data_IF_970838737310
#
_entry.id   IF_970838737310
#
_cell.length_a   1.000
_cell.length_b   1.000
_cell.length_c   1.000
_cell.angle_alpha   90.00
_cell.angle_beta   90.00
_cell.angle_gamma   90.00
#
_symmetry.space_group_name_H-M   'P 1'
#
loop_
_entity.id
_entity.type
_entity.pdbx_description
1 polymer ?
#
# COMPACT_ATOMS: atom_id res chain seq x y z
N UNK A 1 -11.56 5.97 21.47
CA UNK A 1 -11.98 6.29 19.82
C UNK A 1 -12.68 7.37 18.70
N UNK A 2 -12.80 7.20 17.56
CA UNK A 2 -13.16 8.21 16.79
C UNK A 2 -14.66 7.69 16.14
N UNK A 3 -15.51 8.45 15.96
CA UNK A 3 -16.92 8.61 15.60
C UNK A 3 -17.09 9.73 14.46
N UNK A 4 -18.07 9.57 13.31
CA UNK A 4 -17.99 10.58 12.39
C UNK A 4 -19.67 10.86 12.19
N UNK A 5 -20.19 11.95 12.74
CA UNK A 5 -21.50 11.73 12.20
C UNK A 5 -21.93 13.38 11.33
N UNK A 6 -22.05 12.99 10.40
CA UNK A 6 -22.24 13.55 8.57
C UNK A 6 -20.82 13.91 8.52
N UNK A 7 -20.65 15.51 8.63
CA UNK A 7 -19.27 16.08 8.42
C UNK A 7 -18.41 16.24 9.43
N UNK A 8 -19.01 15.69 10.87
CA UNK A 8 -18.30 16.26 11.90
C UNK A 8 -17.82 15.18 12.59
N UNK A 9 -16.42 15.20 13.06
CA UNK A 9 -15.78 14.23 13.84
C UNK A 9 -15.77 14.19 15.56
N UNK A 10 -15.86 13.13 16.00
CA UNK A 10 -16.25 13.19 17.15
C UNK A 10 -14.60 12.25 18.07
N UNK A 11 -14.12 12.38 19.22
CA UNK A 11 -13.50 11.72 19.87
C UNK A 11 -13.99 11.21 21.22
N UNK A 12 -13.53 9.96 21.68
CA UNK A 12 -14.32 9.69 22.59
C UNK A 12 -13.54 8.59 23.52
N UNK A 13 -13.82 8.55 25.20
CA UNK A 13 -12.55 8.28 26.02
C UNK A 13 -13.23 6.76 26.24
N UNK A 14 -14.68 6.83 26.46
CA UNK A 14 -14.85 5.34 26.80
C UNK A 14 -16.72 4.88 26.02
N UNK A 15 -16.47 3.88 26.21
CA UNK A 15 -17.75 3.14 26.00
C UNK A 15 -18.70 2.08 26.85
N UNK A 16 -19.65 2.45 27.25
CA UNK A 16 -21.06 1.61 28.10
C UNK A 16 -21.81 1.00 27.26
N UNK A 17 -22.65 0.29 27.56
CA UNK A 17 -23.33 -0.93 26.66
C UNK A 17 -24.54 0.24 25.12
N UNK A 18 -24.78 1.00 25.95
CA UNK A 18 -25.44 2.18 25.05
C UNK A 18 -24.56 3.93 24.55
N UNK A 19 -23.91 4.06 25.23
CA UNK A 19 -23.12 5.41 25.75
C UNK A 19 -21.90 5.63 24.86
N UNK A 20 -21.77 6.39 24.21
CA UNK A 20 -20.34 6.97 24.49
C UNK A 20 -19.93 8.13 25.22
N UNK A 21 -18.72 7.81 26.25
CA UNK A 21 -18.27 8.91 27.25
C UNK A 21 -16.69 9.20 27.15
N UNK A 22 -16.77 10.71 27.66
CA UNK A 22 -16.06 11.70 27.47
C UNK A 22 -15.76 11.75 26.01
N UNK A 23 -16.91 12.31 25.08
CA UNK A 23 -17.37 12.70 23.66
C UNK A 23 -16.60 14.02 23.99
N UNK A 24 -16.04 14.93 22.85
CA UNK A 24 -15.26 15.93 22.45
C UNK A 24 -15.97 15.72 20.88
N UNK A 25 -16.06 17.28 20.69
CA UNK A 25 -16.61 17.80 19.24
C UNK A 25 -15.58 18.11 18.46
N UNK A 26 -15.95 18.59 16.78
CA UNK A 26 -15.90 19.02 16.38
C UNK A 26 -13.64 18.72 16.17
N UNK A 27 -13.43 17.81 16.60
CA UNK A 27 -12.01 17.22 16.42
C UNK A 27 -11.55 17.10 14.92
N UNK A 28 -9.70 17.37 14.89
CA UNK A 28 -9.41 17.09 13.26
C UNK A 28 -10.28 18.04 12.56
N UNK A 29 -9.99 19.77 12.94
CA UNK A 29 -10.60 20.43 12.06
C UNK A 29 -12.05 20.55 11.81
N UNK A 30 -12.76 19.77 12.03
CA UNK A 30 -14.36 19.93 11.66
C UNK A 30 -14.91 20.68 12.55
N UNK A 31 -16.32 20.84 11.83
CA UNK A 31 -16.68 21.98 12.93
C UNK A 31 -18.34 21.89 13.57
N UNK A 32 -18.55 22.06 14.51
CA UNK A 32 -20.01 21.27 15.36
C UNK A 32 -20.70 21.71 14.92
N UNK A 33 -21.66 20.55 14.46
CA UNK A 33 -23.04 20.80 13.91
C UNK A 33 -24.11 20.34 14.58
N UNK A 34 -25.51 20.88 14.11
CA UNK A 34 -26.57 19.89 14.70
C UNK A 34 -26.63 18.70 14.05
N UNK A 35 -27.21 18.14 15.18
CA UNK A 35 -27.40 16.32 14.37
C UNK A 35 -28.83 15.92 14.67
N UNK A 36 -29.30 15.12 13.93
CA UNK A 36 -30.83 14.36 13.95
C UNK A 36 -30.25 13.23 14.83
N UNK A 37 -31.39 12.83 14.87
CA UNK A 37 -31.71 11.22 15.93
C UNK A 37 -31.34 9.90 14.41
N UNK A 38 -31.87 10.56 13.51
CA UNK A 38 -31.59 9.92 12.14
C UNK A 38 -30.09 9.56 11.55
N UNK A 39 -29.19 10.29 11.88
CA UNK A 39 -28.16 10.85 11.21
C UNK A 39 -27.87 9.15 11.68
N UNK A 40 -26.71 8.99 10.57
CA UNK A 40 -25.64 7.68 10.62
C UNK A 40 -24.53 8.30 11.10
N UNK A 41 -24.52 7.23 12.48
CA UNK A 41 -23.02 7.47 13.25
C UNK A 41 -22.00 6.26 12.09
N UNK A 42 -20.72 6.38 11.97
CA UNK A 42 -19.70 5.43 11.39
C UNK A 42 -18.61 5.80 12.68
N UNK A 43 -17.95 4.76 12.20
CA UNK A 43 -16.40 5.19 12.61
C UNK A 43 -15.67 5.89 11.81
N UNK A 44 -15.28 6.53 12.11
CA UNK A 44 -14.49 7.44 11.18
C UNK A 44 -12.95 6.44 10.54
N UNK A 45 -13.19 6.72 9.09
CA UNK A 45 -11.38 6.21 8.63
C UNK A 45 -10.67 7.43 8.43
N UNK A 46 -8.99 6.64 8.98
CA UNK A 46 -8.07 7.99 9.15
C UNK A 46 -7.54 7.33 7.68
N UNK A 47 -7.31 8.65 6.16
CA UNK A 47 -6.44 8.29 5.78
C UNK A 47 -4.95 8.20 5.92
N UNK A 48 -4.77 6.83 5.64
CA UNK A 48 -3.10 6.51 5.96
C UNK A 48 -2.01 6.72 4.72
N UNK A 49 -2.21 7.31 3.55
CA UNK A 49 -1.69 7.82 2.26
C UNK A 49 -2.96 8.73 1.95
N UNK A 50 -2.08 9.73 0.99
CA UNK A 50 -2.36 10.56 0.06
C UNK A 50 -2.22 10.85 -0.70
N UNK A 51 -3.15 11.64 -1.70
CA UNK A 51 -2.59 11.97 -3.01
C UNK A 51 -2.33 11.02 -4.59
N UNK A 52 -2.86 10.05 -3.99
CA UNK A 52 -3.11 8.80 -4.90
C UNK A 52 -3.75 8.53 -6.39
N UNK A 53 -3.53 7.89 -7.78
CA UNK A 53 -3.95 8.08 -8.66
C UNK A 53 -5.63 7.67 -8.60
N UNK A 54 -6.40 8.82 -9.04
CA UNK A 54 -7.92 8.20 -8.80
C UNK A 54 -7.99 6.66 -9.75
N UNK A 55 -9.35 6.28 -9.21
CA UNK A 55 -9.47 5.29 -10.38
C UNK A 55 -8.13 4.32 -10.62
N UNK A 56 -7.36 4.18 -9.81
CA UNK A 56 -5.58 3.26 -10.18
C UNK A 56 -6.50 1.95 -9.38
N UNK A 57 -5.62 0.91 -9.75
CA UNK A 57 -5.82 -0.66 -9.61
C UNK A 57 -4.51 -0.79 -8.87
N UNK A 58 -4.53 -1.19 -7.73
CA UNK A 58 -3.91 -1.43 -6.50
C UNK A 58 -3.56 -3.29 -6.23
N UNK A 59 -2.23 -3.44 -6.61
CA UNK A 59 -2.06 -4.69 -6.70
C UNK A 59 -0.92 -4.41 -5.06
N UNK A 60 -0.72 -5.38 -4.02
CA UNK A 60 -0.15 -5.54 -2.72
C UNK A 60 0.62 -6.71 -2.19
N UNK A 61 1.73 -6.28 -1.73
CA UNK A 61 2.54 -7.61 -1.45
C UNK A 61 2.63 -7.58 0.13
N UNK A 62 2.28 -8.67 0.98
CA UNK A 62 2.73 -8.63 2.64
C UNK A 62 4.21 -9.14 2.23
N UNK A 63 5.05 -8.72 2.97
CA UNK A 63 6.16 -9.38 3.46
C UNK A 63 7.05 -8.96 4.70
N UNK A 64 8.16 -9.58 5.14
CA UNK A 64 8.95 -9.31 6.47
C UNK A 64 9.98 -9.68 6.20
N UNK A 65 11.10 -8.81 6.00
CA UNK A 65 12.72 -8.70 5.56
C UNK A 65 13.50 -8.78 6.75
N UNK A 66 12.78 -7.80 7.81
CA UNK A 66 13.73 -7.25 8.65
C UNK A 66 13.29 -7.79 10.06
N UNK A 67 12.16 -8.97 10.69
CA UNK A 67 11.45 -8.70 11.39
C UNK A 67 10.08 -8.19 11.80
N UNK A 68 9.66 -7.25 11.33
CA UNK A 68 8.76 -6.48 11.13
C UNK A 68 8.12 -6.56 9.89
N UNK A 69 6.47 -6.97 10.14
CA UNK A 69 5.58 -7.05 9.12
C UNK A 69 5.21 -5.81 8.07
N UNK A 70 5.16 -5.80 7.40
CA UNK A 70 4.71 -4.91 6.25
C UNK A 70 3.89 -5.12 5.35
N UNK A 71 3.29 -4.55 4.77
CA UNK A 71 2.23 -4.05 3.22
C UNK A 71 2.91 -3.23 2.17
N UNK A 72 3.27 -3.19 1.14
CA UNK A 72 3.67 -2.86 0.16
C UNK A 72 2.52 -2.95 -1.10
N UNK A 73 2.39 -1.82 -1.70
CA UNK A 73 1.09 -0.83 -2.71
C UNK A 73 1.73 -0.64 -3.72
N UNK A 74 1.62 -1.17 -5.32
CA UNK A 74 1.57 -0.29 -6.23
C UNK A 74 0.39 0.04 -7.03
N UNK A 75 0.21 1.26 -8.07
CA UNK A 75 -0.94 1.73 -8.61
C UNK A 75 -0.97 2.26 -10.20
N UNK A 76 -0.06 1.70 -10.54
CA UNK A 76 0.45 1.40 -12.34
C UNK A 76 1.13 3.39 -12.43
N UNK A 77 0.97 4.14 -11.48
CA UNK A 77 1.61 5.66 -11.97
C UNK A 77 2.76 6.36 -10.89
N UNK A 78 2.13 6.09 -9.56
CA UNK A 78 2.59 6.57 -8.35
C UNK A 78 3.91 5.66 -7.67
N UNK A 79 4.82 6.20 -7.28
CA UNK A 79 5.85 5.43 -6.51
C UNK A 79 5.20 3.94 -5.30
N UNK A 80 5.85 3.05 -5.28
CA UNK A 80 5.42 2.19 -4.53
C UNK A 80 5.27 2.98 -3.39
N UNK A 81 4.34 2.28 -2.21
CA UNK A 81 4.13 2.48 -1.18
C UNK A 81 4.28 1.56 -0.11
N UNK A 82 4.93 1.67 1.40
CA UNK A 82 5.60 0.93 2.18
C UNK A 82 4.74 1.03 3.32
N UNK A 83 3.77 0.05 3.64
CA UNK A 83 3.35 0.34 5.30
C UNK A 83 3.73 -0.22 5.97
N UNK A 84 4.19 -0.11 7.20
CA UNK A 84 4.54 -0.55 8.28
C UNK A 84 3.84 -1.14 9.44
N UNK A 85 3.91 -1.61 10.30
CA UNK A 85 3.07 -1.79 11.84
C UNK A 85 2.19 -0.87 12.32
N UNK A 86 2.68 0.36 12.49
CA UNK A 86 2.10 1.55 12.81
C UNK A 86 1.38 1.81 11.84
N UNK A 87 0.75 1.32 10.62
CA UNK A 87 0.27 1.76 9.45
C UNK A 87 1.00 3.49 8.66
N UNK A 88 1.74 3.74 9.24
CA UNK A 88 3.08 4.43 8.61
C UNK A 88 3.30 4.68 7.36
N UNK A 89 3.14 5.14 6.10
CA UNK A 89 2.90 5.28 4.87
C UNK A 89 4.48 6.05 4.10
N UNK A 90 5.17 4.99 3.63
CA UNK A 90 6.83 5.46 2.96
C UNK A 90 6.48 5.29 1.53
N UNK A 91 6.90 6.18 1.07
CA UNK A 91 7.33 5.76 -0.74
C UNK A 91 8.34 5.58 -1.27
N UNK A 92 8.57 4.32 -2.16
CA UNK A 92 10.23 3.59 -2.63
C UNK A 92 10.20 4.43 -3.60
N UNK A 93 10.93 6.31 -2.85
CA UNK A 93 11.07 7.22 -3.89
C UNK A 93 12.48 6.84 -5.20
N UNK A 94 12.09 5.86 -5.89
CA UNK A 94 12.80 5.45 -7.14
C UNK A 94 12.01 5.02 -8.30
N UNK A 95 12.84 5.96 -9.75
CA UNK A 95 12.36 6.32 -10.90
C UNK A 95 11.66 4.43 -11.42
N UNK A 96 12.99 3.62 -11.01
CA UNK A 96 12.98 2.63 -11.44
C UNK A 96 11.73 1.86 -11.33
N UNK A 97 11.40 1.90 -10.14
CA UNK A 97 9.59 1.18 -9.91
C UNK A 97 8.35 1.95 -9.89
N UNK A 98 8.68 3.02 -9.93
CA UNK A 98 7.70 3.85 -10.72
C UNK A 98 6.71 3.45 -11.54
N UNK A 99 5.51 4.02 -10.90
CA UNK A 99 4.47 3.18 -11.93
C UNK A 99 4.45 1.93 -12.33
N UNK A 100 5.01 0.88 -11.71
CA UNK A 100 4.80 -0.93 -11.39
C UNK A 100 3.53 -0.98 -11.40
N UNK A 101 2.69 -2.07 -12.31
CA UNK A 101 1.40 -2.61 -12.14
C UNK A 101 1.38 -3.86 -10.66
N UNK A 102 2.57 -4.81 -10.90
CA UNK A 102 2.80 -5.70 -9.84
C UNK A 102 3.66 -5.88 -8.83
N UNK A 103 3.80 -6.55 -8.06
CA UNK A 103 4.95 -6.70 -7.08
C UNK A 103 4.70 -7.93 -6.33
N UNK A 104 5.94 -8.75 -6.04
CA UNK A 104 5.89 -9.89 -5.42
C UNK A 104 7.28 -10.03 -4.57
N UNK A 105 7.30 -9.98 -3.24
CA UNK A 105 8.19 -10.69 -2.26
C UNK A 105 8.99 -12.44 -2.66
N UNK A 106 9.87 -12.13 -2.92
CA UNK A 106 10.87 -13.28 -3.22
C UNK A 106 12.23 -13.75 -2.87
N UNK A 107 12.32 -14.41 -1.88
CA UNK A 107 14.02 -14.78 -1.50
C UNK A 107 14.54 -13.47 -0.62
N UNK A 108 13.70 -12.88 -0.45
CA UNK A 108 14.55 -11.63 0.78
C UNK A 108 14.52 -9.73 -0.43
N UNK A 109 13.70 -10.56 -1.75
CA UNK A 109 13.75 -9.27 -2.29
C UNK A 109 12.55 -9.14 -2.86
N UNK A 110 12.16 -7.75 -3.08
CA UNK A 110 10.94 -7.44 -3.48
C UNK A 110 11.39 -6.85 -5.19
N UNK A 111 10.13 -7.64 -5.83
CA UNK A 111 10.50 -7.54 -7.33
C UNK A 111 9.20 -6.90 -7.93
N UNK A 112 9.32 -6.00 -8.45
CA UNK A 112 8.63 -5.10 -9.45
C UNK A 112 8.27 -4.99 -10.60
N UNK A 113 7.24 -5.15 -11.66
CA UNK A 113 6.77 -5.23 -12.80
C UNK A 113 5.81 -4.90 -13.58
N UNK A 114 5.71 -4.78 -15.31
CA UNK A 114 4.88 -4.58 -15.91
C UNK A 114 4.29 -2.64 -15.58
N UNK A 115 5.54 -1.95 -15.88
CA UNK A 115 5.61 -0.61 -15.69
C UNK A 115 4.96 -0.40 -17.31
N UNK A 116 4.74 0.62 -17.93
CA UNK A 116 3.47 0.98 -18.81
C UNK A 116 5.15 1.33 -20.07
N UNK A 117 5.97 1.83 -19.69
CA UNK A 117 7.40 1.91 -20.23
C UNK A 117 8.50 1.09 -20.12
N UNK A 118 7.95 -0.07 -19.33
CA UNK A 118 8.97 -0.85 -20.00
C UNK A 118 8.22 -2.41 -19.43
N UNK A 119 7.51 -2.66 -20.22
CA UNK A 119 6.42 -3.79 -19.64
C UNK A 119 6.99 -5.10 -19.80
N UNK A 120 8.06 -5.57 -20.27
CA UNK A 120 9.30 -6.70 -20.38
C UNK A 120 10.08 -7.16 -19.33
N UNK A 121 10.41 -5.60 -18.42
CA UNK A 121 11.09 -5.44 -17.24
C UNK A 121 10.66 -5.58 -15.92
N UNK A 122 11.33 -6.26 -14.94
CA UNK A 122 11.33 -6.89 -13.33
C UNK A 122 12.42 -6.05 -13.07
N UNK A 123 12.33 -5.43 -12.00
CA UNK A 123 13.09 -5.05 -11.17
C UNK A 123 13.27 -5.50 -9.87
N UNK A 124 13.98 -5.85 -9.19
CA UNK A 124 14.53 -6.03 -7.78
C UNK A 124 15.04 -5.65 -7.06
N UNK A 125 14.94 -5.23 -5.54
CA UNK A 125 15.48 -4.41 -4.69
C UNK A 125 16.72 -5.47 -4.09
N UNK A 126 17.73 -4.61 -3.43
CA UNK A 126 18.45 -5.06 -2.54
C UNK A 126 17.91 -6.57 -1.76
N UNK A 127 18.99 -7.46 -1.16
CA UNK A 127 17.84 -8.13 -0.24
C UNK A 127 17.90 -7.71 1.35
N UNK A 128 17.07 -7.85 1.81
CA UNK A 128 16.44 -7.17 3.07
C UNK A 128 15.92 -5.85 2.73
N UNK A 129 15.77 -5.43 1.81
CA UNK A 129 16.01 -4.00 1.85
C UNK A 129 14.96 -3.66 0.53
N UNK A 130 13.42 -3.38 0.92
CA UNK A 130 12.82 -3.04 -0.69
C UNK A 130 12.58 -1.60 -1.04
N UNK A 131 13.68 -0.42 -0.79
CA UNK A 131 13.78 0.55 -1.09
C UNK A 131 15.67 0.67 -1.61
N UNK A 132 15.92 -0.68 -0.94
CA UNK A 132 17.58 -0.22 -1.96
C UNK A 132 17.63 -0.57 -3.55
N UNK A 133 18.12 -0.26 -4.40
CA UNK A 133 18.52 -0.10 -5.67
C UNK A 133 19.86 -0.12 -5.84
N UNK A 134 20.88 -0.32 -5.31
CA UNK A 134 22.36 -0.60 -5.71
C UNK A 134 22.60 -2.28 -6.07
N UNK A 135 22.93 -1.94 -7.79
CA UNK A 135 23.69 -3.11 -8.13
C UNK A 135 25.00 -3.86 -7.66
N UNK A 136 25.14 -2.74 -6.76
CA UNK A 136 26.60 -2.85 -6.31
C UNK A 136 25.91 -4.00 -4.58
N UNK A 137 25.28 -3.93 -4.22
CA UNK A 137 24.39 -4.34 -3.34
C UNK A 137 23.23 -5.45 -3.59
N UNK A 138 23.54 -6.01 -4.56
CA UNK A 138 22.85 -7.33 -5.17
C UNK A 138 21.07 -6.26 -5.49
N UNK A 139 21.10 -5.43 -5.94
CA UNK A 139 19.71 -5.05 -6.89
C UNK A 139 19.94 -4.95 -8.58
N UNK A 140 18.97 -5.74 -8.88
CA UNK A 140 19.24 -5.75 -10.31
C UNK A 140 17.51 -5.89 -11.28
N UNK A 141 18.09 -5.90 -12.88
CA UNK A 141 16.92 -6.32 -13.40
C UNK A 141 16.71 -7.66 -14.09
N UNK A 142 15.71 -7.96 -14.57
CA UNK A 142 15.32 -8.96 -15.65
C UNK A 142 14.27 -9.26 -16.56
N UNK A 143 15.13 -9.08 -18.12
CA UNK A 143 14.26 -8.89 -18.83
C UNK A 143 13.50 -10.09 -19.24
N UNK A 144 12.54 -10.28 -19.64
CA UNK A 144 11.64 -11.13 -20.24
C UNK A 144 10.94 -10.93 -21.27
N UNK A 145 10.57 -11.98 -22.45
CA UNK A 145 10.60 -11.58 -23.84
C UNK A 145 9.11 -11.06 -24.11
N UNK A 146 8.19 -10.83 -23.38
CA UNK A 146 6.86 -10.29 -23.41
C UNK A 146 6.44 -10.11 -22.15
N UNK A 147 5.36 -8.93 -22.26
CA UNK A 147 4.08 -8.00 -21.28
C UNK A 147 4.35 -8.94 -20.39
N UNK A 148 4.57 -8.21 -18.72
CA UNK A 148 4.94 -8.91 -17.68
C UNK A 148 3.17 -8.36 -16.70
N UNK A 149 2.27 -9.31 -16.85
CA UNK A 149 0.49 -9.21 -16.04
C UNK A 149 0.56 -9.27 -14.67
N UNK A 150 1.35 -10.36 -14.32
CA UNK A 150 1.67 -10.23 -12.67
C UNK A 150 2.77 -11.21 -12.32
N UNK A 151 2.69 -11.27 -11.10
CA UNK A 151 4.15 -11.97 -10.49
C UNK A 151 3.48 -13.14 -9.29
N UNK A 152 4.27 -14.11 -9.27
CA UNK A 152 3.04 -14.84 -7.99
C UNK A 152 4.31 -16.11 -7.44
N UNK A 153 4.49 -15.87 -5.98
CA UNK A 153 5.14 -16.91 -5.74
C UNK A 153 4.36 -17.84 -4.96
N UNK A 154 5.14 -19.23 -5.57
CA UNK A 154 4.16 -20.54 -5.33
C UNK A 154 5.68 -20.87 -4.90
N UNK A 155 5.82 -21.88 -3.61
CA UNK A 155 6.34 -22.55 -3.35
C UNK A 155 8.12 -22.08 -3.35
N UNK A 156 8.84 -22.28 -3.68
CA UNK A 156 10.37 -21.98 -3.48
C UNK A 156 10.27 -21.51 -4.88
N UNK A 157 9.69 -21.00 -6.15
CA UNK A 157 9.53 -20.53 -7.46
C UNK A 157 9.37 -19.09 -7.59
N UNK A 158 8.99 -18.23 -8.13
CA UNK A 158 9.00 -17.04 -8.81
C UNK A 158 8.17 -17.28 -10.04
N UNK A 159 6.92 -17.38 -9.85
CA UNK A 159 6.64 -17.72 -11.20
C UNK A 159 6.31 -16.09 -11.78
N UNK A 160 6.95 -15.71 -13.22
CA UNK A 160 5.99 -14.76 -14.15
C UNK A 160 5.34 -15.13 -15.33
N UNK A 161 3.92 -14.24 -14.64
CA UNK A 161 2.98 -14.23 -15.84
C UNK A 161 3.22 -13.41 -16.75
N UNK A 162 3.30 -13.44 -18.09
CA UNK A 162 2.99 -12.58 -19.44
C UNK A 162 1.79 -12.61 -20.06
N UNK A 163 1.33 -12.17 -20.91
CA UNK A 163 0.25 -11.96 -21.78
C UNK A 163 -0.07 -12.90 -22.47
N UNK A 164 1.37 -13.84 -23.00
CA UNK A 164 1.25 -14.99 -23.74
C UNK A 164 2.10 -16.29 -23.14
N UNK A 165 2.95 -15.72 -22.25
CA UNK A 165 3.59 -17.17 -21.50
C UNK A 165 3.27 -16.89 -20.03
N UNK A 166 4.22 -18.13 -19.26
CA UNK A 166 4.76 -18.28 -18.23
C UNK A 166 6.04 -18.34 -18.07
N UNK A 167 7.01 -17.52 -16.96
CA UNK A 167 8.36 -17.93 -16.79
C UNK A 167 8.04 -18.59 -14.87
#
# INVERSE_FOLDING_TARGET
GTLQINSELFTYTGINSTTFTGVTRATSSTTAAAHAKTDVVSESWTARDTGRTSAAKYHFERFNFDGNEKIICVDQTNYPVVFNSAMAATDVSTSSVQGSTVVAAYRNHMFYGGKSTTPQEIVFSEPFNEDGFSSGAGAGSIKVDDTVVALKVFRDSLFIFCENRIF
#
